data_IF_718879560381
#
_entry.id   IF_718879560381
#
_cell.length_a   1.000
_cell.length_b   1.000
_cell.length_c   1.000
_cell.angle_alpha   90.00
_cell.angle_beta   90.00
_cell.angle_gamma   90.00
#
_symmetry.space_group_name_H-M   'P 1'
#
loop_
_entity.id
_entity.type
_entity.pdbx_description
1 polymer ?
#
# COMPACT_ATOMS: atom_id res chain seq x y z
N UNK A 1 -19.13 -7.43 49.95
CA UNK A 1 -20.12 -6.66 48.46
C UNK A 1 -19.06 -5.97 47.78
N UNK A 2 -19.01 -4.43 48.01
CA UNK A 2 -18.48 -3.77 47.44
C UNK A 2 -17.47 -3.75 46.74
N UNK A 3 -16.71 -4.51 46.96
CA UNK A 3 -15.51 -4.50 46.09
C UNK A 3 -15.18 -5.41 45.67
N UNK A 4 -15.55 -6.60 45.39
CA UNK A 4 -16.11 -7.91 44.79
C UNK A 4 -16.94 -7.03 42.94
N UNK A 5 -17.76 -6.30 43.31
CA UNK A 5 -18.67 -5.60 42.47
C UNK A 5 -17.71 -4.79 41.78
N UNK A 6 -16.33 -4.10 42.45
CA UNK A 6 -15.47 -3.26 41.56
C UNK A 6 -14.90 -3.81 41.16
N UNK A 7 -14.30 -5.12 41.63
CA UNK A 7 -13.27 -5.92 41.01
C UNK A 7 -14.07 -6.33 39.45
N UNK A 8 -15.39 -6.84 40.09
CA UNK A 8 -15.75 -7.59 38.13
C UNK A 8 -16.40 -6.76 37.32
N UNK A 9 -16.65 -5.21 37.50
CA UNK A 9 -16.34 -4.18 36.57
C UNK A 9 -15.28 -3.57 36.20
N UNK A 10 -14.29 -3.93 37.21
CA UNK A 10 -13.00 -3.47 36.12
C UNK A 10 -12.32 -4.68 34.88
N UNK A 11 -12.66 -5.31 35.43
CA UNK A 11 -12.91 -7.40 34.83
C UNK A 11 -13.54 -6.88 33.46
N UNK A 12 -14.67 -6.54 33.45
CA UNK A 12 -15.92 -6.66 32.31
C UNK A 12 -14.93 -5.32 31.51
N UNK A 13 -15.04 -4.36 31.87
CA UNK A 13 -13.61 -3.23 31.04
C UNK A 13 -12.76 -3.13 30.60
N UNK A 14 -11.55 -4.23 31.37
CA UNK A 14 -10.25 -4.99 30.81
C UNK A 14 -11.28 -5.32 29.12
N UNK A 15 -11.91 -6.58 29.80
CA UNK A 15 -12.36 -7.70 28.85
C UNK A 15 -12.77 -6.87 27.90
N UNK A 16 -13.87 -5.87 28.25
CA UNK A 16 -14.35 -5.28 26.56
C UNK A 16 -13.14 -4.55 25.78
N UNK A 17 -11.85 -4.00 26.40
CA UNK A 17 -10.84 -3.33 25.70
C UNK A 17 -10.05 -4.39 25.61
N UNK A 18 -9.81 -5.14 25.76
CA UNK A 18 -9.41 -6.57 24.96
C UNK A 18 -9.88 -6.92 23.77
N UNK A 19 -11.45 -7.22 23.75
CA UNK A 19 -12.24 -7.24 22.87
C UNK A 19 -11.74 -6.51 21.88
N UNK A 20 -12.17 -5.25 22.12
CA UNK A 20 -12.02 -4.24 21.34
C UNK A 20 -10.97 -4.20 20.24
N UNK A 21 -9.78 -3.95 20.92
CA UNK A 21 -8.58 -4.73 19.93
C UNK A 21 -8.01 -5.32 19.16
N UNK A 22 -8.58 -6.84 19.82
CA UNK A 22 -8.62 -7.59 19.00
C UNK A 22 -9.61 -7.70 17.92
N UNK A 23 -11.06 -6.93 18.05
CA UNK A 23 -11.67 -6.90 16.74
C UNK A 23 -10.82 -5.63 15.88
N UNK A 24 -10.21 -4.65 16.10
CA UNK A 24 -9.69 -3.44 15.53
C UNK A 24 -8.64 -4.66 14.73
N UNK A 25 -7.65 -5.10 15.55
CA UNK A 25 -6.49 -5.84 14.46
C UNK A 25 -7.31 -6.68 13.48
N UNK A 26 -8.22 -7.31 13.84
CA UNK A 26 -8.82 -8.29 12.67
C UNK A 26 -9.93 -7.53 11.66
N UNK A 27 -9.93 -6.25 12.05
CA UNK A 27 -11.45 -5.82 11.03
C UNK A 27 -10.36 -4.93 9.69
N UNK A 28 -10.80 -5.42 9.05
CA UNK A 28 -10.04 -4.80 7.72
C UNK A 28 -11.27 -3.54 7.77
N UNK A 29 -10.31 -2.14 7.40
CA UNK A 29 -11.31 -0.66 6.86
C UNK A 29 -11.47 -0.48 5.53
N UNK A 30 -12.11 -0.33 4.76
CA UNK A 30 -11.76 0.36 3.46
C UNK A 30 -12.12 1.77 3.49
N UNK A 31 -11.29 2.42 3.11
CA UNK A 31 -11.41 4.09 2.91
C UNK A 31 -11.20 4.33 1.46
N UNK A 32 -11.98 5.20 1.58
CA UNK A 32 -12.39 6.30 -0.14
C UNK A 32 -11.45 7.25 0.11
N UNK A 33 -10.52 7.44 -1.12
CA UNK A 33 -9.79 8.81 -0.87
C UNK A 33 -9.52 9.14 -2.61
N UNK A 34 -9.55 10.66 -3.33
CA UNK A 34 -9.70 11.18 -4.17
C UNK A 34 -8.30 11.97 -4.52
N UNK A 35 -7.43 11.83 -6.00
CA UNK A 35 -6.38 12.34 -5.92
C UNK A 35 -6.91 12.88 -7.21
N UNK A 36 -6.44 14.24 -7.41
CA UNK A 36 -6.45 15.08 -8.69
C UNK A 36 -5.13 15.30 -9.35
N UNK A 37 -4.88 14.72 -10.47
CA UNK A 37 -4.01 15.37 -10.60
C UNK A 37 -3.83 16.08 -12.00
N UNK A 38 -3.12 16.94 -12.32
CA UNK A 38 -3.11 18.02 -13.69
C UNK A 38 -2.75 17.34 -14.96
N UNK A 39 -1.99 15.94 -14.77
CA UNK A 39 -1.76 15.37 -16.51
C UNK A 39 -2.22 14.42 -16.73
N UNK A 40 -3.49 14.22 -15.40
CA UNK A 40 -3.91 12.38 -15.71
C UNK A 40 -5.36 12.62 -17.18
N UNK A 41 -4.79 12.26 -18.43
CA UNK A 41 -5.61 12.38 -19.48
C UNK A 41 -7.23 12.03 -18.99
N UNK A 42 -8.20 12.42 -19.74
CA UNK A 42 -9.37 12.98 -19.59
C UNK A 42 -10.08 11.32 -19.32
N UNK A 43 -9.59 10.34 -20.23
CA UNK A 43 -10.00 8.73 -20.80
C UNK A 43 -9.72 7.78 -18.94
N UNK A 44 -9.35 8.48 -18.08
CA UNK A 44 -8.76 7.92 -16.87
C UNK A 44 -9.88 9.26 -15.87
N UNK A 45 -9.90 10.10 -15.80
CA UNK A 45 -10.83 10.43 -15.01
C UNK A 45 -11.60 9.54 -14.24
N UNK A 46 -12.12 9.17 -13.07
CA UNK A 46 -12.54 8.33 -12.52
C UNK A 46 -11.98 6.80 -11.98
N UNK A 47 -10.76 6.47 -12.54
CA UNK A 47 -10.35 5.58 -12.55
C UNK A 47 -9.90 5.12 -10.73
N UNK A 48 -10.30 3.83 -10.57
CA UNK A 48 -10.52 3.05 -9.10
C UNK A 48 -9.49 2.05 -8.94
N UNK A 49 -8.36 2.70 -8.17
CA UNK A 49 -6.68 2.48 -8.07
C UNK A 49 -7.58 1.66 -6.34
N UNK A 50 -7.22 0.25 -6.32
CA UNK A 50 -7.12 -0.27 -4.36
C UNK A 50 -5.63 -0.43 -4.74
N UNK A 51 -5.04 0.38 -3.36
CA UNK A 51 -3.95 -0.33 -2.85
C UNK A 51 -3.76 -0.82 -1.67
N UNK A 52 -3.40 -1.97 -1.77
CA UNK A 52 -2.71 -3.16 -0.70
C UNK A 52 -1.56 -3.09 0.02
N UNK A 53 -1.28 -2.69 0.85
CA UNK A 53 0.17 -2.24 1.20
C UNK A 53 0.64 -3.42 2.59
N UNK A 54 1.81 -3.84 3.20
CA UNK A 54 2.78 -3.99 3.96
C UNK A 54 1.01 -5.30 4.88
N UNK A 55 1.35 -5.94 3.81
CA UNK A 55 0.51 -7.18 4.80
C UNK A 55 1.09 -8.39 5.19
N UNK A 56 2.49 -8.56 5.15
CA UNK A 56 3.40 -8.93 5.82
C UNK A 56 3.03 -11.02 6.18
N UNK A 57 2.35 -11.05 5.07
CA UNK A 57 1.89 -13.09 4.95
C UNK A 57 0.39 -12.93 6.09
N UNK A 58 -0.23 -11.98 6.22
CA UNK A 58 -1.24 -12.06 7.32
C UNK A 58 -2.66 -12.44 6.54
N UNK A 59 -3.22 -13.12 6.61
CA UNK A 59 -4.43 -13.56 6.01
C UNK A 59 -5.58 -13.19 6.76
N UNK A 60 -6.42 -12.37 5.85
CA UNK A 60 -7.91 -12.13 6.20
C UNK A 60 -9.21 -13.30 5.75
N UNK A 61 -9.39 -14.39 6.67
CA UNK A 61 -9.83 -15.62 6.56
C UNK A 61 -9.25 -16.09 5.86
N UNK A 62 -10.06 -17.48 5.47
CA UNK A 62 -9.46 -18.76 4.85
C UNK A 62 -8.97 -18.26 3.45
N UNK A 63 -7.91 -18.54 2.99
CA UNK A 63 -7.11 -17.89 1.81
C UNK A 63 -7.36 -16.58 1.61
N UNK A 64 -7.58 -15.69 2.91
CA UNK A 64 -7.48 -14.35 2.33
C UNK A 64 -9.29 -13.87 1.79
N UNK A 65 -10.61 -14.42 1.84
CA UNK A 65 -11.53 -14.53 1.54
C UNK A 65 -12.35 -13.52 1.72
N UNK A 66 -12.03 -13.09 2.89
CA UNK A 66 -12.91 -11.52 3.44
C UNK A 66 -12.00 -10.41 2.57
N UNK A 67 -11.08 -10.38 2.55
CA UNK A 67 -9.88 -9.17 2.05
C UNK A 67 -10.73 -9.32 0.09
N UNK A 68 -10.08 -10.24 -0.21
CA UNK A 68 -10.83 -10.70 -1.44
C UNK A 68 -11.95 -10.20 -2.11
N UNK A 69 -13.07 -10.61 -1.10
CA UNK A 69 -14.37 -10.13 -1.24
C UNK A 69 -14.32 -8.25 -0.67
N UNK A 70 -13.72 -7.98 0.18
CA UNK A 70 -13.39 -6.52 -0.07
C UNK A 70 -12.77 -5.83 -0.68
N UNK A 71 -11.71 -6.16 -1.91
CA UNK A 71 -11.49 -5.78 -3.19
C UNK A 71 -12.47 -5.42 -4.07
N UNK A 72 -13.49 -6.95 -4.25
CA UNK A 72 -14.20 -7.29 -5.23
C UNK A 72 -15.45 -5.56 -4.92
N UNK A 73 -15.78 -5.63 -3.57
CA UNK A 73 -16.77 -4.70 -3.71
C UNK A 73 -16.54 -3.31 -3.79
N UNK A 74 -14.85 -2.66 -3.43
CA UNK A 74 -14.16 -1.73 -3.97
C UNK A 74 -14.46 -1.49 -5.56
N UNK A 75 -14.30 -2.46 -6.47
CA UNK A 75 -14.59 -2.40 -7.90
C UNK A 75 -13.21 -1.71 -7.91
N UNK A 76 -12.17 -2.79 -7.98
CA UNK A 76 -10.75 -1.95 -8.74
C UNK A 76 -10.85 -1.96 -10.11
N UNK A 77 -9.83 -1.28 -11.03
CA UNK A 77 -9.61 -1.03 -12.21
C UNK A 77 -8.29 -1.04 -12.52
N UNK A 78 -7.38 -0.79 -11.27
CA UNK A 78 -5.85 -1.19 -11.42
C UNK A 78 -5.76 -1.51 -9.40
N UNK A 79 -4.89 -2.87 -9.06
CA UNK A 79 -4.50 -2.88 -8.05
C UNK A 79 -3.30 -3.18 -7.34
N UNK A 80 -2.63 -2.01 -6.76
CA UNK A 80 -1.35 -1.87 -6.16
C UNK A 80 -1.25 -2.42 -5.07
N UNK A 81 0.07 -3.14 -5.24
CA UNK A 81 0.87 -3.31 -3.92
C UNK A 81 2.28 -3.04 -3.85
N UNK A 82 2.64 -2.03 -3.27
CA UNK A 82 3.61 -1.17 -2.89
C UNK A 82 4.51 -1.82 -1.84
N UNK A 83 4.73 -3.29 -1.93
CA UNK A 83 5.72 -3.71 -0.78
C UNK A 83 5.22 -4.52 -0.01
N UNK A 84 6.11 -5.21 1.30
CA UNK A 84 6.00 -5.85 2.45
C UNK A 84 4.76 -6.54 2.21
N UNK A 85 4.50 -7.74 1.20
CA UNK A 85 3.43 -8.52 1.03
C UNK A 85 3.64 -9.62 2.03
N UNK A 86 4.95 -10.10 1.69
CA UNK A 86 5.32 -11.36 2.83
C UNK A 86 7.23 -11.16 3.37
N UNK A 87 7.17 -11.97 4.78
CA UNK A 87 8.28 -11.71 5.32
C UNK A 87 9.05 -13.04 5.03
N UNK A 88 10.58 -13.01 5.71
CA UNK A 88 11.14 -13.97 5.73
C UNK A 88 10.55 -15.39 6.01
N UNK A 89 9.47 -14.88 7.42
CA UNK A 89 8.84 -16.17 8.44
C UNK A 89 6.89 -16.32 7.52
N UNK A 90 7.09 -15.71 6.73
CA UNK A 90 5.53 -15.81 5.85
C UNK A 90 5.67 -17.00 5.56
N UNK A 91 5.02 -17.93 5.89
CA UNK A 91 3.87 -19.18 4.66
C UNK A 91 3.91 -18.81 4.05
N UNK A 92 4.94 -18.94 2.51
CA UNK A 92 4.58 -18.78 1.14
C UNK A 92 3.11 -19.14 0.09
N UNK A 93 2.60 -20.66 0.79
CA UNK A 93 1.38 -20.86 0.66
C UNK A 93 0.47 -20.29 0.32
N UNK A 94 0.38 -19.07 1.03
CA UNK A 94 -0.34 -18.33 1.33
C UNK A 94 -0.66 -16.79 -0.12
N UNK A 95 0.26 -16.99 -0.79
CA UNK A 95 0.30 -16.35 -1.90
C UNK A 95 -0.14 -16.79 -3.30
N UNK A 96 -0.48 -18.08 -3.67
CA UNK A 96 -1.12 -18.37 -4.95
C UNK A 96 -2.58 -17.57 -4.86
N UNK A 97 -3.38 -18.18 -3.85
CA UNK A 97 -4.74 -17.70 -4.02
C UNK A 97 -5.01 -16.48 -3.85
N UNK A 98 -3.97 -15.77 -2.94
CA UNK A 98 -4.44 -13.92 -2.80
C UNK A 98 -4.21 -13.90 -4.08
N UNK A 99 -3.00 -13.96 -4.93
CA UNK A 99 -2.45 -13.64 -6.04
C UNK A 99 -3.42 -13.48 -7.52
N UNK A 100 -4.08 -14.89 -7.74
CA UNK A 100 -4.94 -15.84 -8.33
C UNK A 100 -6.25 -14.59 -7.62
N UNK A 101 -6.76 -14.85 -6.24
CA UNK A 101 -7.94 -14.09 -6.48
C UNK A 101 -8.14 -12.86 -6.73
N UNK A 102 -6.38 -12.01 -6.63
CA UNK A 102 -6.64 -10.18 -7.26
C UNK A 102 -6.94 -10.25 -8.84
N UNK A 103 -5.73 -10.88 -9.37
CA UNK A 103 -5.21 -10.61 -10.99
C UNK A 103 -7.10 -11.18 -11.56
N UNK A 104 -7.71 -12.07 -10.76
CA UNK A 104 -9.08 -12.08 -11.48
C UNK A 104 -10.08 -11.24 -11.44
N UNK A 105 -9.82 -10.10 -10.98
CA UNK A 105 -10.54 -9.19 -10.40
C UNK A 105 -9.62 -7.76 -11.07
N UNK A 106 -8.78 -7.54 -11.53
CA UNK A 106 -8.44 -6.00 -11.89
C UNK A 106 -6.85 -6.42 -12.57
N UNK A 107 -6.02 -5.98 -13.37
CA UNK A 107 -4.74 -5.87 -13.34
C UNK A 107 -4.09 -5.86 -11.75
N UNK A 108 -2.79 -6.25 -11.48
CA UNK A 108 -2.20 -6.14 -10.49
C UNK A 108 -0.88 -5.12 -10.63
N UNK A 109 -0.18 -4.36 -10.38
CA UNK A 109 1.69 -3.97 -10.09
C UNK A 109 1.62 -4.02 -8.49
N UNK A 110 3.06 -4.54 -8.97
CA UNK A 110 3.75 -4.91 -7.10
C UNK A 110 4.88 -4.30 -7.56
N UNK A 111 5.65 -3.95 -6.42
CA UNK A 111 6.95 -3.38 -5.86
C UNK A 111 7.60 -4.03 -4.65
N UNK A 112 8.96 -4.71 -4.27
CA UNK A 112 9.28 -4.86 -3.05
C UNK A 112 9.44 -3.95 -2.26
N UNK A 113 9.18 -4.18 -1.28
CA UNK A 113 9.01 -3.61 0.12
C UNK A 113 10.68 -3.87 0.72
N UNK A 114 10.88 -3.42 2.26
CA UNK A 114 12.07 -4.17 2.89
C UNK A 114 12.04 -4.98 3.48
N UNK A 115 11.23 -5.37 3.14
CA UNK A 115 10.72 -6.93 4.48
C UNK A 115 11.65 -7.91 3.10
N UNK A 116 10.64 -7.80 1.66
CA UNK A 116 11.18 -8.94 0.55
C UNK A 116 12.28 -9.63 0.22
N UNK A 117 13.21 -8.38 0.84
CA UNK A 117 14.42 -8.38 0.70
C UNK A 117 15.44 -9.90 2.11
N UNK A 118 14.61 -9.99 2.36
CA UNK A 118 15.21 -10.55 3.58
C UNK A 118 14.66 -12.18 3.32
N UNK A 119 13.83 -12.61 2.66
CA UNK A 119 13.67 -13.68 1.72
C UNK A 119 14.70 -14.19 1.01
N UNK A 120 14.93 -16.08 1.34
CA UNK A 120 16.05 -15.99 0.58
C UNK A 120 15.61 -16.28 -0.70
N UNK A 121 14.59 -17.28 -1.16
CA UNK A 121 13.61 -17.45 -2.60
C UNK A 121 13.14 -16.41 -2.98
N UNK A 122 13.04 -15.67 -2.92
CA UNK A 122 12.95 -14.03 -3.32
C UNK A 122 12.49 -13.91 -4.94
N UNK A 123 13.54 -14.22 -5.36
CA UNK A 123 13.85 -14.16 -7.01
C UNK A 123 12.47 -15.49 -7.50
N UNK A 124 12.39 -16.98 -7.02
CA UNK A 124 11.54 -17.85 -7.05
C UNK A 124 10.52 -17.31 -7.22
N UNK A 125 9.85 -16.41 -5.88
CA UNK A 125 8.35 -15.77 -5.54
C UNK A 125 8.41 -14.99 -6.53
N UNK A 126 8.60 -14.07 -6.78
CA UNK A 126 8.72 -12.78 -8.00
C UNK A 126 8.45 -13.60 -9.06
N UNK A 127 9.07 -14.31 -9.97
CA UNK A 127 8.83 -15.18 -10.74
C UNK A 127 7.63 -15.90 -11.05
N UNK A 128 6.77 -16.34 -9.34
CA UNK A 128 5.81 -17.02 -8.96
C UNK A 128 4.77 -15.94 -9.37
N UNK A 129 4.91 -15.16 -8.98
CA UNK A 129 3.83 -13.84 -9.20
C UNK A 129 3.70 -13.24 -10.60
N UNK A 130 4.77 -13.48 -11.24
CA UNK A 130 4.90 -13.20 -12.65
C UNK A 130 3.57 -14.23 -13.75
N UNK A 131 4.13 -15.39 -13.21
CA UNK A 131 3.69 -16.58 -13.77
C UNK A 131 1.45 -16.39 -13.04
N UNK A 132 1.52 -15.93 -12.06
CA UNK A 132 0.32 -15.80 -11.50
C UNK A 132 -0.36 -14.32 -12.19
N UNK A 133 0.27 -13.71 -13.05
CA UNK A 133 0.12 -12.31 -14.28
C UNK A 133 0.20 -11.44 -13.57
N UNK A 134 0.71 -11.12 -12.16
CA UNK A 134 1.00 -9.81 -11.83
C UNK A 134 2.49 -9.25 -12.53
N UNK A 135 1.89 -8.23 -12.38
CA UNK A 135 3.27 -6.95 -13.35
C UNK A 135 4.11 -6.55 -12.35
N UNK A 136 5.30 -7.80 -11.85
CA UNK A 136 6.37 -7.07 -10.98
C UNK A 136 7.40 -5.78 -11.57
N UNK A 137 7.18 -4.73 -10.77
CA UNK A 137 7.83 -3.49 -11.34
C UNK A 137 9.62 -3.51 -10.36
N UNK A 138 10.49 -4.11 -11.35
CA UNK A 138 11.64 -4.30 -10.61
C UNK A 138 12.82 -2.89 -11.27
N UNK A 139 11.97 -1.56 -10.80
CA UNK A 139 12.87 -0.08 -11.72
C UNK A 139 12.27 -0.43 -12.90
N UNK A 140 11.09 -0.60 -13.01
CA UNK A 140 10.32 -0.56 -14.27
C UNK A 140 9.13 0.00 -14.21
N UNK A 141 8.69 -0.20 -16.12
CA UNK A 141 7.26 0.57 -15.93
C UNK A 141 6.45 -0.02 -16.72
N UNK A 142 5.23 -0.03 -16.96
CA UNK A 142 4.15 -0.80 -17.64
C UNK A 142 3.35 0.57 -18.05
N UNK A 143 2.39 0.45 -18.82
CA UNK A 143 1.62 0.97 -19.38
C UNK A 143 -0.13 0.45 -19.94
N UNK A 144 -1.21 1.81 -19.01
CA UNK A 144 -2.25 1.13 -18.62
C UNK A 144 -2.46 1.67 -20.32
N UNK A 145 -3.79 1.48 -20.71
CA UNK A 145 -3.93 1.77 -21.94
C UNK A 145 -5.60 2.16 -21.77
N UNK A 146 -6.25 3.09 -22.15
CA UNK A 146 -7.60 3.37 -23.04
C UNK A 146 -7.65 4.12 -24.18
N UNK A 147 -8.26 3.69 -24.74
CA UNK A 147 -8.38 3.81 -25.99
C UNK A 147 -6.49 4.87 -26.94
N UNK A 148 -6.58 6.04 -27.57
CA UNK A 148 -5.70 6.40 -27.54
C UNK A 148 -4.90 6.89 -26.04
N UNK A 149 -5.65 7.00 -24.70
CA UNK A 149 -4.61 7.35 -23.73
C UNK A 149 -3.91 6.65 -22.78
N UNK A 150 -3.03 6.92 -22.51
CA UNK A 150 -1.62 6.26 -21.95
C UNK A 150 -1.35 6.61 -20.81
N UNK A 151 -1.59 5.99 -19.58
CA UNK A 151 -0.99 6.29 -18.02
C UNK A 151 0.65 5.00 -17.50
N UNK A 152 1.26 5.58 -17.42
CA UNK A 152 2.22 5.13 -17.09
C UNK A 152 2.14 4.72 -15.20
N UNK A 153 2.16 2.98 -15.13
CA UNK A 153 2.80 2.96 -14.07
C UNK A 153 3.65 2.20 -14.03
N UNK A 154 4.55 3.19 -13.38
CA UNK A 154 6.28 2.70 -12.57
C UNK A 154 6.25 2.44 -11.45
N UNK A 155 7.71 1.23 -10.79
CA UNK A 155 7.63 1.05 -9.82
C UNK A 155 9.43 0.82 -9.40
N UNK A 156 9.59 1.26 -8.26
CA UNK A 156 11.43 0.79 -7.78
C UNK A 156 10.89 -0.11 -6.83
N UNK A 157 12.23 -1.06 -6.42
CA UNK A 157 12.43 -1.70 -5.57
C UNK A 157 12.59 -0.32 -4.43
N UNK A 158 12.91 -1.39 -3.53
CA UNK A 158 12.81 -0.95 -1.82
C UNK A 158 14.79 -0.67 -1.64
N UNK A 159 15.33 0.07 -1.21
CA UNK A 159 16.41 0.32 -1.13
C UNK A 159 17.61 -0.93 -0.42
N UNK A 160 17.14 -1.33 0.38
CA UNK A 160 17.15 -2.81 0.97
C UNK A 160 17.73 -3.61 -0.24
N UNK A 161 17.46 -3.49 -1.77
CA UNK A 161 17.63 -4.52 -2.67
C UNK A 161 19.23 -4.24 -2.62
N UNK A 162 19.22 -4.95 -4.80
CA UNK A 162 20.80 -4.50 -5.09
C UNK A 162 21.27 -3.57 -5.39
N UNK A 163 21.93 -2.75 -5.35
CA UNK A 163 22.74 -1.07 -5.39
C UNK A 163 22.50 -1.46 -7.50
N UNK A 164 22.55 -1.87 -8.06
CA UNK A 164 22.89 -2.23 -9.53
C UNK A 164 21.51 -2.12 -9.89
N UNK A 165 20.64 -1.94 -9.47
CA UNK A 165 19.68 -1.44 -10.22
C UNK A 165 19.30 -0.22 -10.85
N UNK A 166 18.71 0.59 -11.89
CA UNK A 166 18.17 1.42 -12.05
C UNK A 166 17.94 2.46 -11.10
N UNK A 167 18.89 3.11 -10.90
CA UNK A 167 18.00 4.65 -10.17
C UNK A 167 16.90 5.34 -10.01
N UNK A 168 15.60 5.91 -9.18
CA UNK A 168 14.81 6.39 -9.41
C UNK A 168 14.41 7.77 -10.90
N UNK A 169 15.68 8.37 -10.41
CA UNK A 169 16.03 9.24 -11.60
C UNK A 169 16.26 8.80 -12.76
N UNK A 170 16.99 7.86 -13.21
CA UNK A 170 16.99 7.27 -14.35
C UNK A 170 15.78 6.41 -15.15
N UNK A 171 14.74 5.87 -14.18
CA UNK A 171 13.95 5.42 -14.81
C UNK A 171 12.75 6.68 -15.47
N UNK A 172 12.57 7.47 -14.37
CA UNK A 172 11.84 8.54 -14.97
C UNK A 172 12.06 9.07 -16.25
N UNK A 173 13.84 9.75 -16.05
CA UNK A 173 14.29 9.85 -17.22
C UNK A 173 14.02 9.01 -19.02
N UNK A 174 14.13 7.60 -18.28
CA UNK A 174 13.96 6.78 -19.49
C UNK A 174 12.09 6.89 -20.13
N UNK A 175 11.20 6.96 -18.75
CA UNK A 175 9.52 7.00 -18.91
C UNK A 175 9.65 8.36 -19.96
N UNK A 176 10.18 9.41 -19.59
CA UNK A 176 10.55 10.42 -20.53
C UNK A 176 10.47 10.61 -21.93
N UNK A 177 11.83 9.95 -21.91
CA UNK A 177 12.60 10.01 -23.60
C UNK A 177 11.31 8.75 -24.28
N UNK A 178 10.95 8.20 -23.62
CA UNK A 178 10.09 6.99 -24.71
C UNK A 178 8.67 7.75 -24.79
N UNK A 179 8.60 7.98 -23.86
CA UNK A 179 6.47 8.28 -24.01
C UNK A 179 6.61 9.77 -23.77
N UNK A 180 7.02 10.32 -24.06
CA UNK A 180 7.39 11.70 -23.87
C UNK A 180 6.63 12.69 -22.11
N UNK A 181 5.61 13.64 -22.12
CA UNK A 181 5.15 14.06 -20.85
C UNK A 181 4.34 13.34 -20.29
N UNK A 182 4.15 12.45 -20.24
CA UNK A 182 3.06 10.99 -19.43
C UNK A 182 2.49 11.66 -17.69
N UNK A 183 1.31 11.30 -17.71
CA UNK A 183 0.74 10.83 -16.54
C UNK A 183 1.78 10.05 -15.36
N UNK A 184 2.55 10.09 -14.61
CA UNK A 184 3.27 8.79 -13.84
C UNK A 184 2.75 8.80 -12.35
N UNK A 185 2.11 7.37 -12.26
CA UNK A 185 2.14 6.32 -10.96
C UNK A 185 2.93 5.64 -10.54
N UNK A 186 3.59 6.14 -9.88
CA UNK A 186 4.67 5.46 -9.05
C UNK A 186 4.48 4.53 -7.69
N UNK A 187 4.66 3.59 -7.76
CA UNK A 187 4.60 2.83 -6.69
C UNK A 187 6.08 2.69 -5.79
N UNK A 188 6.33 3.29 -4.90
CA UNK A 188 7.30 3.10 -3.85
C UNK A 188 7.29 2.79 -2.37
N UNK A 189 8.10 1.74 -1.75
CA UNK A 189 7.28 1.81 -0.68
C UNK A 189 7.45 2.41 0.34
N UNK A 190 9.07 3.06 0.28
CA UNK A 190 9.17 3.98 1.48
C UNK A 190 8.15 5.38 1.02
N UNK A 191 7.53 6.04 2.53
CA UNK A 191 6.91 6.42 2.72
C UNK A 191 7.47 7.93 3.02
N UNK A 192 8.52 8.36 3.19
CA UNK A 192 9.66 9.16 3.31
C UNK A 192 10.09 10.34 2.21
N UNK A 193 9.54 9.98 0.80
CA UNK A 193 10.43 10.10 -0.06
C UNK A 193 9.38 10.77 -0.92
N UNK A 194 8.85 11.50 -0.40
CA UNK A 194 8.23 12.70 -1.24
C UNK A 194 9.36 13.77 -1.72
N UNK A 195 10.02 14.12 -1.10
CA UNK A 195 10.64 15.33 -1.74
C UNK A 195 11.83 14.75 -2.93
N UNK A 196 12.09 13.63 -3.02
CA UNK A 196 12.89 12.62 -4.47
C UNK A 196 11.64 12.80 -5.26
N UNK A 197 10.65 12.43 -5.15
CA UNK A 197 9.42 12.35 -6.36
C UNK A 197 9.15 13.86 -6.67
N UNK A 198 8.61 14.68 -5.99
CA UNK A 198 8.24 16.00 -6.52
C UNK A 198 9.72 16.32 -7.27
N UNK A 199 11.12 16.16 -6.79
CA UNK A 199 11.94 17.18 -7.71
C UNK A 199 11.89 16.24 -9.11
N UNK A 200 11.78 15.22 -9.15
CA UNK A 200 11.08 14.11 -10.36
C UNK A 200 10.14 14.45 -11.08
N UNK A 201 8.98 15.62 -11.01
CA UNK A 201 7.92 15.37 -11.38
C UNK A 201 7.32 14.52 -11.58
N UNK A 202 7.03 13.35 -10.75
CA UNK A 202 5.90 12.08 -10.72
C UNK A 202 4.76 12.56 -10.18
N UNK A 203 3.74 12.48 -10.36
CA UNK A 203 2.49 12.96 -10.33
C UNK A 203 1.68 12.61 -9.55
N UNK A 204 1.61 10.99 -9.28
CA UNK A 204 1.22 10.12 -7.70
C UNK A 204 2.46 9.16 -7.47
N UNK A 205 2.48 8.87 -6.09
CA UNK A 205 3.57 8.27 -5.85
C UNK A 205 2.57 7.21 -4.60
N UNK A 206 2.40 5.76 -4.71
CA UNK A 206 1.58 5.36 -3.75
C UNK A 206 2.42 4.38 -2.82
N UNK A 207 2.45 4.72 -1.22
CA UNK A 207 3.82 4.37 -0.59
C UNK A 207 2.92 3.42 0.66
N UNK A 208 3.37 2.48 1.37
CA UNK A 208 3.42 1.94 2.63
C UNK A 208 4.20 2.13 3.35
N UNK A 209 5.28 0.92 4.55
CA UNK A 209 5.74 1.14 5.32
C UNK A 209 6.20 1.52 7.09
N UNK A 210 5.16 2.84 6.82
CA UNK A 210 4.81 3.32 7.88
C UNK A 210 3.80 2.78 9.14
N UNK A 211 3.09 2.23 8.59
CA UNK A 211 2.06 1.05 9.17
C UNK A 211 1.33 1.80 10.09
N UNK A 212 1.23 3.10 9.24
CA UNK A 212 -0.23 4.60 9.91
C UNK A 212 0.36 4.39 11.33
N UNK A 213 1.55 4.54 11.49
CA UNK A 213 1.89 5.10 12.76
C UNK A 213 2.03 4.20 14.33
N UNK A 214 1.17 2.48 13.63
CA UNK A 214 1.11 1.48 14.47
C UNK A 214 -0.12 1.89 15.92
N UNK A 215 0.07 2.86 16.92
CA UNK A 215 -0.71 3.53 17.30
C UNK A 215 -1.40 4.87 16.76
N UNK A 216 -2.32 5.13 16.73
CA UNK A 216 -3.08 6.39 16.20
C UNK A 216 -3.64 7.43 17.53
N UNK A 217 -3.55 8.16 17.43
CA UNK A 217 -4.36 9.54 18.79
C UNK A 217 -5.08 10.45 17.21
N UNK A 218 -6.21 10.67 18.05
CA UNK A 218 -6.90 11.77 17.52
C UNK A 218 -6.19 13.09 17.23
N UNK A 219 -6.17 13.20 16.02
CA UNK A 219 -6.15 14.72 16.04
C UNK A 219 -3.79 15.42 15.73
N UNK A 220 -3.85 14.27 16.21
CA UNK A 220 -1.97 14.05 16.19
C UNK A 220 -1.72 12.76 15.36
N UNK A 221 -2.64 11.90 14.66
CA UNK A 221 -2.20 11.00 13.59
C UNK A 221 -1.17 9.60 14.56
N UNK A 222 -0.33 9.41 13.54
CA UNK A 222 0.00 8.07 14.03
C UNK A 222 1.21 8.37 15.02
N UNK A 223 1.72 7.57 16.05
CA UNK A 223 2.94 7.54 17.31
C UNK A 223 4.26 6.73 16.91
N UNK A 224 3.90 5.94 16.13
CA UNK A 224 5.33 5.11 16.19
C UNK A 224 5.62 5.13 14.59
N UNK A 225 6.61 5.41 14.04
CA UNK A 225 7.30 5.27 12.56
C UNK A 225 8.14 4.07 12.40
N UNK A 226 8.29 3.33 11.39
CA UNK A 226 9.17 2.02 11.43
C UNK A 226 10.51 2.98 11.54
N UNK A 227 10.85 3.36 10.88
CA UNK A 227 12.58 4.10 11.87
C UNK A 227 12.93 4.42 13.06
N UNK A 228 11.82 3.89 14.23
CA UNK A 228 12.04 4.74 15.52
C UNK A 228 11.20 6.03 15.85
N UNK A 229 11.02 6.68 14.75
CA UNK A 229 10.55 8.50 14.62
C UNK A 229 8.97 8.32 15.32
N UNK A 230 9.17 9.00 16.34
CA UNK A 230 7.64 9.61 17.09
C UNK A 230 7.26 11.03 16.13
N UNK A 231 5.69 10.44 15.76
CA UNK A 231 4.82 11.34 15.23
C UNK A 231 5.39 11.70 13.43
N UNK A 232 5.63 10.35 12.65
CA UNK A 232 6.25 10.32 11.65
C UNK A 232 5.20 11.21 10.47
N UNK A 233 5.90 12.11 9.87
CA UNK A 233 5.79 13.34 8.98
C UNK A 233 4.52 12.82 7.89
N UNK A 234 4.67 11.56 7.25
CA UNK A 234 4.15 10.76 6.76
C UNK A 234 3.68 9.60 6.94
N UNK A 235 2.36 9.55 7.73
CA UNK A 235 1.92 8.26 8.71
C UNK A 235 0.79 7.99 7.19
N UNK A 236 -0.29 8.56 7.28
CA UNK A 236 -1.30 7.76 6.10
C UNK A 236 -2.49 9.26 5.78
N UNK A 237 -2.15 8.74 4.38
CA UNK A 237 -3.83 9.51 3.43
C UNK A 237 -2.53 10.46 2.35
N UNK A 238 -3.05 11.22 2.14
CA UNK A 238 -2.60 11.62 0.82
C UNK A 238 -1.40 13.44 1.93
N UNK A 239 -0.81 13.49 0.49
CA UNK A 239 0.45 14.44 0.83
C UNK A 239 0.90 15.63 -0.32
N UNK A 240 0.96 16.60 -0.40
CA UNK A 240 1.34 17.50 -1.83
C UNK A 240 2.79 17.94 -1.67
N UNK A 241 3.04 18.11 -2.40
CA UNK A 241 4.42 18.30 -2.70
C UNK A 241 4.70 19.09 -4.11
N UNK A 242 4.90 20.35 -4.39
CA UNK A 242 4.45 20.83 -5.95
C UNK A 242 3.10 20.29 -6.44
N UNK A 243 3.35 19.71 -8.00
CA UNK A 243 2.58 19.00 -8.50
C UNK A 243 2.54 17.65 -8.13
N UNK A 244 3.47 16.69 -7.23
CA UNK A 244 3.03 15.74 -6.73
C UNK A 244 2.32 15.14 -5.40
N UNK A 245 1.53 14.24 -5.92
CA UNK A 245 0.99 13.64 -4.89
C UNK A 245 1.71 12.41 -4.24
N UNK A 246 1.45 12.23 -2.82
CA UNK A 246 2.02 11.23 -1.90
C UNK A 246 1.00 10.81 -1.43
N UNK A 247 0.59 9.11 -1.92
CA UNK A 247 -0.35 8.50 -0.89
C UNK A 247 0.14 7.73 -0.24
N UNK A 248 -0.16 7.74 1.43
CA UNK A 248 0.40 6.69 2.58
C UNK A 248 -0.31 5.62 2.83
N UNK A 249 -0.37 4.22 2.43
CA UNK A 249 -1.37 3.50 2.93
C UNK A 249 -0.94 3.30 4.64
N UNK A 250 -1.98 2.52 5.57
CA UNK A 250 -1.73 2.11 6.81
C UNK A 250 -1.68 0.63 6.66
N UNK A 251 -1.35 0.07 5.58
CA UNK A 251 -1.06 -0.88 5.72
C UNK A 251 -2.11 -2.08 6.42
N UNK A 252 -2.02 -3.47 6.06
CA UNK A 252 -3.09 -4.57 6.47
C UNK A 252 -2.34 -5.12 7.09
N UNK A 253 -1.18 -5.34 7.46
CA UNK A 253 -0.27 -6.51 8.21
C UNK A 253 -0.02 -6.09 9.70
N UNK A 254 1.09 -6.79 10.54
CA UNK A 254 0.99 -6.11 11.57
C UNK A 254 3.20 -5.74 11.25
N UNK A 255 2.99 -4.47 11.56
CA UNK A 255 4.65 -4.77 11.71
C UNK A 255 5.69 -5.11 12.85
N UNK A 256 6.67 -4.56 13.24
CA UNK A 256 7.21 -5.16 14.62
C UNK A 256 6.17 -4.93 15.35
N UNK A 257 5.66 -4.32 15.86
CA UNK A 257 4.91 -4.46 17.15
C UNK A 257 3.63 -5.32 16.95
N UNK A 258 3.35 -6.12 17.63
CA UNK A 258 2.26 -7.54 17.61
C UNK A 258 0.67 -7.26 17.54
N UNK A 259 0.53 -5.34 17.62
CA UNK A 259 -0.68 -5.03 17.81
C UNK A 259 -0.76 -3.43 17.06
N UNK A 260 -2.07 -3.00 16.85
CA UNK A 260 -2.72 -2.25 15.95
C UNK A 260 -3.38 -1.65 16.85
N UNK A 261 -3.60 -0.15 17.52
CA UNK A 261 -4.37 0.82 18.46
C UNK A 261 -5.16 1.80 17.39
N UNK A 262 -6.44 2.25 17.65
CA UNK A 262 -7.42 2.91 17.00
C UNK A 262 -7.11 3.33 14.89
N UNK A 263 -5.84 2.02 14.62
CA UNK A 263 -5.46 1.89 13.27
C UNK A 263 -5.79 0.58 12.70
N UNK A 264 -7.34 0.37 12.04
CA UNK A 264 -7.16 -0.46 11.55
C UNK A 264 -6.67 -1.05 10.54
N UNK A 265 -6.47 -2.37 10.18
CA UNK A 265 -5.97 -2.95 8.57
C UNK A 265 -6.63 -1.93 7.30
N UNK A 266 -5.98 -1.50 6.11
CA UNK A 266 -6.69 -0.69 5.67
C UNK A 266 -6.45 -1.38 4.16
N UNK A 267 -7.92 -0.95 3.80
CA UNK A 267 -8.23 -1.42 2.38
C UNK A 267 -8.33 -0.07 1.60
N UNK A 268 -7.23 0.61 0.90
CA UNK A 268 -7.46 2.12 0.70
C UNK A 268 -7.86 1.90 -1.27
N UNK A 269 -8.98 2.69 -0.96
CA UNK A 269 -9.51 2.82 -3.23
C UNK A 269 -9.34 4.41 -2.99
N UNK A 270 -8.22 4.65 -4.24
CA UNK A 270 -8.26 5.97 -4.82
C UNK A 270 -9.33 5.91 -6.48
N UNK A 271 -9.51 6.69 -6.01
CA UNK A 271 -10.47 7.54 -7.32
C UNK A 271 -9.40 8.66 -7.86
N UNK A 272 -8.62 8.10 -8.93
CA UNK A 272 -8.14 9.33 -9.63
C UNK A 272 -8.89 10.89 -10.65
N UNK A 273 -8.97 11.73 -10.27
CA UNK A 273 -9.59 12.62 -10.96
C UNK A 273 -9.20 13.91 -12.04
N UNK A 274 -9.25 14.39 -12.73
CA UNK A 274 -8.61 15.34 -13.32
C UNK A 274 -9.03 16.75 -12.97
N UNK A 275 -8.59 17.91 -13.09
CA UNK A 275 -9.03 19.64 -12.75
C UNK A 275 -10.07 19.64 -12.93
N UNK A 276 -10.90 20.23 -12.11
CA UNK A 276 -12.51 20.63 -12.52
C UNK A 276 -11.73 22.26 -14.03
N UNK A 277 -12.55 21.77 -14.84
CA UNK A 277 -12.38 23.31 -15.98
C UNK A 277 -12.97 24.25 -15.33
#
# INVERSE_FOLDING_TARGET
MRFFRKLAAVLVVLGCLAGFVLWENVSVQTEEFSATLASLPAEFDGLRLVVLADLHGRQFGQDSAALLQAVREARPELICLPGDLFDEDTDLSMLPPLLEGLTALAPVCYVTGNHEWQVKELRQVLASMEAAGVTVLQNEYALLRRGEATLVVAGVDDPCGPADKKTPRALVEEIRAEQGDPCILMLSHRNDELPLWAGLGVDLVLSGHCHGGVVRLPFLGGVFGTEHQLFPNYDSGLYRSAQTTLFVSRGLGLGRLPFRLNNRPQLAVLTLRCPKT
#
